data_IF_963033434331
#
_entry.id   IF_963033434331
#
_cell.length_a   1.000
_cell.length_b   1.000
_cell.length_c   1.000
_cell.angle_alpha   90.00
_cell.angle_beta   90.00
_cell.angle_gamma   90.00
#
_symmetry.space_group_name_H-M   'P 1'
#
loop_
_entity.id
_entity.type
_entity.pdbx_description
1 polymer ?
#
# COMPACT_ATOMS: atom_id res chain seq x y z
N UNK A 1 -3.94 -8.63 8.43
CA UNK A 1 -5.06 -7.23 7.86
C UNK A 1 -4.02 -6.04 7.94
N UNK A 2 -4.50 -5.20 6.82
CA UNK A 2 -3.78 -3.76 6.53
C UNK A 2 -4.90 -2.72 6.47
N UNK A 3 -5.03 -2.72 7.14
CA UNK A 3 -5.95 -1.45 7.69
C UNK A 3 -5.18 0.83 7.22
N UNK A 4 -5.66 1.40 6.12
CA UNK A 4 -5.10 2.35 5.81
C UNK A 4 -6.04 3.70 6.28
N UNK A 5 -5.80 4.77 6.71
CA UNK A 5 -6.90 5.72 6.27
C UNK A 5 -6.17 7.01 6.78
N UNK A 6 -7.21 8.45 6.14
CA UNK A 6 -6.47 9.63 5.87
C UNK A 6 -6.87 10.53 7.16
N UNK A 7 -6.12 11.03 8.12
CA UNK A 7 -6.62 11.78 8.97
C UNK A 7 -5.74 12.68 9.55
N UNK A 8 -5.71 13.33 10.33
CA UNK A 8 -5.08 14.78 10.98
C UNK A 8 -3.80 15.36 9.89
N UNK A 9 -4.11 14.94 8.34
CA UNK A 9 -3.26 15.75 7.11
C UNK A 9 -1.94 14.06 6.86
N UNK A 10 -2.44 12.96 7.48
CA UNK A 10 -1.26 12.12 7.65
C UNK A 10 -1.86 10.87 7.08
N UNK A 11 -1.17 10.42 6.66
CA UNK A 11 -1.77 8.88 6.67
C UNK A 11 -1.45 7.81 7.90
N UNK A 12 -2.57 6.97 8.58
CA UNK A 12 -2.60 6.78 9.51
C UNK A 12 -2.79 5.28 8.81
N UNK A 13 -1.65 4.13 9.38
CA UNK A 13 -2.19 2.91 9.18
C UNK A 13 -1.90 1.53 10.32
N UNK A 14 -2.24 0.62 10.04
CA UNK A 14 -1.99 -0.72 10.89
C UNK A 14 -1.60 -1.87 10.40
N UNK A 15 -0.80 -2.55 10.11
CA UNK A 15 -0.23 -4.02 9.43
C UNK A 15 -0.05 -4.77 10.25
N UNK A 16 -0.72 -5.96 9.91
CA UNK A 16 -0.70 -7.18 10.83
C UNK A 16 0.33 -7.91 9.94
N UNK A 17 2.10 -7.54 10.56
CA UNK A 17 3.05 -8.20 9.88
C UNK A 17 3.28 -10.07 10.50
N UNK A 18 3.60 -11.03 9.98
CA UNK A 18 3.66 -12.14 10.16
C UNK A 18 2.37 -12.95 9.50
N UNK A 19 1.41 -12.20 9.30
CA UNK A 19 0.39 -12.99 8.26
C UNK A 19 0.34 -13.74 7.23
N UNK A 20 1.62 -13.67 6.15
CA UNK A 20 1.88 -14.43 5.29
C UNK A 20 2.67 -15.62 5.18
N UNK A 21 3.81 -15.34 6.44
CA UNK A 21 4.45 -16.23 7.27
C UNK A 21 3.68 -17.49 7.57
N UNK A 22 2.51 -16.94 8.75
CA UNK A 22 2.15 -17.75 9.54
C UNK A 22 1.40 -19.05 8.60
N UNK A 23 0.72 -18.41 7.45
CA UNK A 23 0.42 -19.20 6.41
C UNK A 23 1.01 -19.49 5.23
N UNK A 24 2.18 -19.56 5.40
CA UNK A 24 3.06 -20.88 4.51
C UNK A 24 3.47 -19.94 3.15
N UNK A 25 3.92 -18.48 3.51
CA UNK A 25 3.79 -17.69 2.10
C UNK A 25 4.85 -16.71 2.48
N UNK A 26 5.95 -16.69 1.98
CA UNK A 26 7.13 -15.35 2.14
C UNK A 26 6.42 -13.62 2.25
N UNK A 27 6.72 -13.00 3.13
CA UNK A 27 6.03 -11.29 3.45
C UNK A 27 5.90 -10.98 2.25
N UNK A 28 7.16 -10.12 2.17
CA UNK A 28 7.42 -9.55 0.77
C UNK A 28 6.75 -9.98 -0.62
N UNK A 29 7.10 -10.61 -0.89
CA UNK A 29 5.98 -11.45 -2.45
C UNK A 29 4.60 -10.75 -1.96
N UNK A 30 4.30 -11.72 -0.77
CA UNK A 30 2.57 -11.29 -0.82
C UNK A 30 2.33 -10.15 -0.37
N UNK A 31 2.88 -9.28 -0.09
CA UNK A 31 2.58 -7.44 0.19
C UNK A 31 2.59 -7.38 -1.11
N UNK A 32 3.72 -7.66 -2.03
CA UNK A 32 3.41 -7.16 -3.35
C UNK A 32 2.42 -7.35 -4.28
N UNK A 33 2.28 -8.38 -4.22
CA UNK A 33 0.75 -8.86 -5.09
C UNK A 33 -0.33 -8.33 -4.16
N UNK A 34 -0.72 -8.09 -3.51
CA UNK A 34 -1.66 -7.30 -2.91
C UNK A 34 -1.42 -5.68 -2.76
N UNK A 35 -0.47 -5.26 -2.48
CA UNK A 35 -0.18 -3.91 -3.00
C UNK A 35 -0.82 -3.45 -5.08
N UNK A 36 0.01 -4.51 -5.46
CA UNK A 36 -0.52 -4.66 -7.12
C UNK A 36 -2.02 -4.49 -7.27
N UNK A 37 -2.78 -5.72 -6.94
CA UNK A 37 -3.91 -5.91 -6.63
C UNK A 37 -4.51 -4.46 -6.27
N UNK A 38 -4.25 -3.83 -5.39
CA UNK A 38 -5.06 -2.34 -4.51
C UNK A 38 -4.75 -1.89 -5.82
N UNK A 39 -3.38 -1.13 -6.15
CA UNK A 39 -3.29 -0.32 -7.23
C UNK A 39 -4.25 -0.49 -8.50
N UNK A 40 -4.64 -1.78 -8.82
CA UNK A 40 -5.46 -2.07 -9.95
C UNK A 40 -6.92 -1.88 -9.70
N UNK A 41 -7.64 -1.83 -8.10
CA UNK A 41 -8.66 -1.35 -7.86
C UNK A 41 -8.60 0.26 -8.07
N UNK A 42 -7.81 0.65 -7.55
CA UNK A 42 -7.93 2.49 -7.70
C UNK A 42 -7.64 2.64 -8.88
N UNK A 43 -7.38 2.25 -9.78
CA UNK A 43 -7.27 2.48 -11.54
C UNK A 43 -8.32 2.75 -11.95
N UNK A 44 -9.41 0.99 -11.69
CA UNK A 44 -10.45 0.56 -12.35
C UNK A 44 -11.54 1.89 -11.90
N UNK A 45 -11.64 2.18 -10.41
CA UNK A 45 -12.17 3.38 -10.02
C UNK A 45 -12.31 4.23 -10.50
N UNK A 46 -11.02 4.68 -10.75
CA UNK A 46 -11.03 6.45 -11.16
C UNK A 46 -10.99 6.71 -12.52
N UNK A 47 -10.63 5.10 -13.39
CA UNK A 47 -11.68 4.89 -14.87
C UNK A 47 -13.07 5.15 -14.87
N UNK A 48 -13.76 4.44 -14.11
CA UNK A 48 -15.14 4.18 -13.89
C UNK A 48 -15.86 5.60 -13.27
N UNK A 49 -14.86 5.80 -12.49
CA UNK A 49 -15.88 7.32 -11.78
C UNK A 49 -15.37 9.13 -12.76
N UNK A 50 -14.12 8.97 -13.67
CA UNK A 50 -13.71 10.52 -14.48
C UNK A 50 -12.83 9.77 -15.45
N UNK A 51 -12.92 8.48 -15.92
CA UNK A 51 -13.20 8.45 -17.36
C UNK A 51 -11.40 8.28 -17.57
N UNK A 52 -10.90 8.35 -16.68
CA UNK A 52 -9.36 8.00 -16.38
C UNK A 52 -8.91 6.42 -17.23
N UNK A 53 -7.73 6.62 -17.99
CA UNK A 53 -6.56 5.43 -18.77
C UNK A 53 -6.57 4.42 -17.38
N UNK A 54 -7.01 3.34 -17.25
CA UNK A 54 -6.66 2.83 -16.23
C UNK A 54 -4.87 2.63 -16.34
N UNK A 55 -4.14 1.59 -17.44
CA UNK A 55 -2.81 1.67 -17.75
C UNK A 55 -2.12 3.16 -17.61
N UNK A 56 -2.50 4.05 -17.41
CA UNK A 56 -1.67 5.42 -17.50
C UNK A 56 -1.53 5.64 -15.83
N UNK A 57 -2.83 5.36 -15.15
CA UNK A 57 -2.87 5.49 -13.90
C UNK A 57 -1.95 4.78 -13.26
N UNK A 58 -2.00 3.30 -13.57
CA UNK A 58 -1.27 2.44 -12.77
C UNK A 58 0.17 3.02 -13.10
N UNK A 59 0.51 3.01 -14.02
CA UNK A 59 1.99 4.20 -14.50
C UNK A 59 2.24 5.27 -13.88
N UNK A 60 1.58 6.07 -13.20
CA UNK A 60 1.76 6.94 -12.79
C UNK A 60 1.79 6.68 -11.39
N UNK A 61 0.61 6.10 -10.68
CA UNK A 61 1.05 5.03 -9.83
C UNK A 61 2.29 4.68 -9.20
N UNK A 62 2.44 3.52 -10.28
CA UNK A 62 4.18 3.26 -9.81
C UNK A 62 5.33 3.99 -10.26
N UNK A 63 5.57 5.05 -10.85
CA UNK A 63 6.71 5.96 -10.63
C UNK A 63 6.51 6.64 -9.64
N UNK A 64 5.25 7.49 -8.88
CA UNK A 64 5.38 8.19 -7.59
C UNK A 64 5.63 7.16 -6.49
N UNK A 65 5.16 6.06 -6.33
CA UNK A 65 5.57 5.21 -4.97
C UNK A 65 7.05 5.00 -5.29
N UNK A 66 7.79 3.85 -6.71
CA UNK A 66 8.91 4.17 -6.43
C UNK A 66 9.82 5.67 -6.12
N UNK A 67 9.49 6.89 -6.46
CA UNK A 67 10.38 7.96 -6.31
C UNK A 67 10.13 8.00 -4.78
N UNK A 68 9.31 7.99 -4.24
CA UNK A 68 8.69 8.25 -2.61
C UNK A 68 9.45 6.80 -1.64
N UNK A 69 9.59 6.08 -2.80
CA UNK A 69 10.20 4.64 -1.54
C UNK A 69 11.53 4.85 -1.75
N UNK A 70 12.40 5.23 -2.90
CA UNK A 70 13.85 6.03 -3.08
C UNK A 70 13.72 7.14 -2.42
N UNK A 71 13.28 8.18 -2.03
CA UNK A 71 13.57 9.72 -2.20
C UNK A 71 12.58 9.86 -0.97
N UNK A 72 11.98 9.39 0.22
CA UNK A 72 10.70 9.89 1.03
C UNK A 72 10.75 11.51 1.23
N UNK A 73 9.32 11.50 1.29
CA UNK A 73 9.17 13.32 1.02
C UNK A 73 8.38 13.26 2.92
N UNK A 74 8.10 12.61 3.40
CA UNK A 74 8.12 12.32 5.20
C UNK A 74 8.58 10.91 5.43
N UNK A 75 9.37 11.14 6.67
CA UNK A 75 9.39 9.64 7.46
C UNK A 75 8.48 9.16 7.64
N UNK A 76 8.48 7.77 7.55
CA UNK A 76 7.54 7.11 8.49
C UNK A 76 7.60 7.10 9.49
N UNK A 77 6.48 7.08 9.93
CA UNK A 77 6.01 7.37 11.87
C UNK A 77 5.31 5.64 12.06
N UNK A 78 5.75 5.18 13.11
CA UNK A 78 4.74 4.47 13.47
C UNK A 78 5.73 3.36 15.04
N UNK A 79 5.38 2.33 15.39
CA UNK A 79 6.59 1.40 15.97
C UNK A 79 6.04 -0.06 15.79
N UNK A 80 6.89 -1.18 15.56
CA UNK A 80 6.38 -2.42 15.67
C UNK A 80 6.34 -2.67 17.22
N UNK A 81 4.45 -3.19 17.08
CA UNK A 81 4.47 -3.76 18.92
C UNK A 81 4.25 -5.46 18.54
N UNK A 82 5.25 -6.06 19.70
CA UNK A 82 4.82 -7.36 19.26
C UNK A 82 3.38 -8.03 20.08
N UNK A 83 3.10 -7.55 20.37
CA UNK A 83 1.93 -7.77 21.35
C UNK A 83 2.53 -8.14 22.95
N UNK A 84 1.34 -7.87 23.86
CA UNK A 84 1.47 -8.45 25.15
C UNK A 84 1.36 -9.55 24.96
N UNK A 85 2.28 -10.18 25.35
CA UNK A 85 2.62 -12.04 25.86
C UNK A 85 1.46 -12.06 26.88
#
# INVERSE_FOLDING_TARGET
MLSAWIAEHGQHCTINIGLWQDNGREEAPAWGIFLADTIRHIANALQEQYGQSAPDTIAAILESLHDELGNPTFDAKGAFSHGHG
#
